data_IF_361751416959
#
_entry.id   IF_361751416959
#
_cell.length_a   1.000
_cell.length_b   1.000
_cell.length_c   1.000
_cell.angle_alpha   90.00
_cell.angle_beta   90.00
_cell.angle_gamma   90.00
#
_symmetry.space_group_name_H-M   'P 1'
#
loop_
_entity.id
_entity.type
_entity.pdbx_description
1 polymer ?
#
# COMPACT_ATOMS: atom_id res chain seq x y z
N UNK A 1 -16.96 -9.13 19.35
CA UNK A 1 -15.78 -9.57 18.87
C UNK A 1 -14.74 -8.40 17.82
N UNK A 2 -13.60 -8.14 18.34
CA UNK A 2 -13.05 -6.40 17.40
C UNK A 2 -12.88 -7.31 16.11
N UNK A 3 -13.11 -6.63 14.67
CA UNK A 3 -12.34 -6.94 13.26
C UNK A 3 -11.34 -7.12 13.41
N UNK A 4 -10.71 -6.31 13.87
CA UNK A 4 -9.02 -5.75 13.82
C UNK A 4 -8.33 -7.16 13.98
N UNK A 5 -8.51 -7.80 15.38
CA UNK A 5 -7.48 -9.12 16.28
C UNK A 5 -7.60 -10.31 14.68
N UNK A 6 -8.58 -10.43 13.99
CA UNK A 6 -8.40 -11.42 13.17
C UNK A 6 -7.75 -10.81 11.92
N UNK A 7 -8.06 -9.61 11.56
CA UNK A 7 -7.35 -9.43 10.53
C UNK A 7 -5.84 -8.95 10.65
N UNK A 8 -5.31 -8.24 11.77
CA UNK A 8 -3.96 -8.55 12.21
C UNK A 8 -3.49 -9.46 11.91
N UNK A 9 -3.95 -10.69 12.62
CA UNK A 9 -3.62 -11.90 12.88
C UNK A 9 -2.56 -12.41 11.10
N UNK A 10 -3.19 -12.01 10.24
CA UNK A 10 -3.82 -12.31 9.10
C UNK A 10 -2.69 -11.59 8.02
N UNK A 11 -3.17 -10.47 8.19
CA UNK A 11 -2.35 -9.14 7.27
C UNK A 11 -1.46 -8.85 8.09
N UNK A 12 -0.40 -8.77 6.98
CA UNK A 12 0.93 -8.31 7.69
C UNK A 12 1.82 -7.12 6.76
N UNK A 13 1.10 -6.79 5.88
CA UNK A 13 1.05 -5.50 5.16
C UNK A 13 -0.07 -5.13 4.81
N UNK A 14 -0.46 -3.53 4.29
CA UNK A 14 -0.80 -3.09 2.90
C UNK A 14 -0.39 -2.54 2.59
N UNK A 15 -0.78 -1.84 1.04
CA UNK A 15 -0.35 -0.98 0.25
C UNK A 15 -1.79 0.05 -0.26
N UNK A 16 -1.34 1.51 -0.47
CA UNK A 16 -2.14 2.17 -0.69
C UNK A 16 -1.57 2.61 -2.24
N UNK A 17 -2.58 3.09 -3.36
CA UNK A 17 -2.03 3.84 -4.35
C UNK A 17 -2.70 4.90 -4.82
N UNK A 18 -2.64 5.97 -4.53
CA UNK A 18 -3.41 7.18 -4.43
C UNK A 18 -4.51 7.20 -3.82
N UNK A 19 -5.44 5.95 -3.16
CA UNK A 19 -6.44 5.88 -2.78
C UNK A 19 -6.75 6.55 -1.24
N UNK A 20 -5.85 6.93 -0.74
CA UNK A 20 -5.91 7.32 0.72
C UNK A 20 -6.16 9.00 0.88
N UNK A 21 -6.91 9.54 1.08
CA UNK A 21 -6.90 11.23 1.42
C UNK A 21 -7.45 11.54 2.89
N UNK A 22 -7.13 12.79 3.12
CA UNK A 22 -6.81 13.28 4.48
C UNK A 22 -8.46 13.70 4.81
N UNK A 23 -9.49 12.77 3.99
CA UNK A 23 -11.00 12.99 4.60
C UNK A 23 -11.27 11.18 5.17
N UNK A 24 -10.59 10.57 4.92
CA UNK A 24 -10.62 8.54 5.28
C UNK A 24 -10.92 8.98 6.60
N UNK A 25 -12.54 9.00 7.61
CA UNK A 25 -12.17 9.22 8.57
C UNK A 25 -11.67 7.97 9.78
N UNK A 26 -10.40 8.20 10.25
CA UNK A 26 -9.75 7.16 10.90
C UNK A 26 -10.12 7.23 11.94
N UNK A 27 -10.85 8.46 12.64
CA UNK A 27 -11.84 8.48 14.18
C UNK A 27 -12.90 7.18 14.56
N UNK A 28 -12.70 6.33 13.63
CA UNK A 28 -14.04 5.08 14.10
C UNK A 28 -12.61 4.22 14.71
N UNK A 29 -11.03 4.06 15.02
CA UNK A 29 -10.81 2.71 14.91
C UNK A 29 -9.75 3.55 17.00
N UNK A 30 -9.42 2.86 17.37
CA UNK A 30 -8.84 3.02 18.70
C UNK A 30 -7.51 2.92 18.50
N UNK A 31 -6.08 4.07 19.26
CA UNK A 31 -5.03 4.23 19.13
C UNK A 31 -4.31 3.18 18.88
N UNK A 32 -4.72 1.94 19.31
CA UNK A 32 -3.75 0.78 18.76
C UNK A 32 -4.02 0.36 17.54
N UNK A 33 -5.12 0.35 17.21
CA UNK A 33 -5.47 0.32 15.49
C UNK A 33 -4.35 1.27 14.56
N UNK A 34 -4.26 2.54 14.84
CA UNK A 34 -4.54 3.73 14.61
C UNK A 34 -2.66 3.36 14.23
N UNK A 35 -1.75 2.60 15.55
CA UNK A 35 -0.40 2.75 15.55
C UNK A 35 -0.30 1.74 14.33
N UNK A 36 -1.19 0.46 14.49
CA UNK A 36 -1.16 -0.87 13.72
C UNK A 36 -1.25 -0.51 12.17
N UNK A 37 -1.90 0.21 12.01
CA UNK A 37 -2.02 1.18 10.23
C UNK A 37 -1.03 1.68 10.46
N UNK A 38 -0.17 2.46 10.66
CA UNK A 38 0.66 3.14 10.35
C UNK A 38 2.13 2.44 9.90
N UNK A 39 2.10 1.63 10.64
CA UNK A 39 2.99 0.61 10.98
C UNK A 39 3.34 -0.20 9.73
N UNK A 40 2.00 -0.94 9.80
CA UNK A 40 1.79 -1.88 8.55
C UNK A 40 1.52 -1.55 6.93
N UNK A 41 1.30 -0.24 6.63
CA UNK A 41 0.83 0.67 5.51
C UNK A 41 1.41 1.02 5.09
N UNK A 42 1.81 1.53 3.29
CA UNK A 42 2.52 2.26 2.55
C UNK A 42 1.57 2.68 1.79
N UNK A 43 1.99 4.27 1.33
CA UNK A 43 0.43 4.78 0.87
C UNK A 43 1.58 5.32 -0.34
N UNK A 44 1.26 5.01 -1.52
CA UNK A 44 2.62 5.83 -3.05
C UNK A 44 1.22 6.41 -3.44
N UNK A 45 1.85 7.60 -3.19
CA UNK A 45 1.23 8.89 -3.96
C UNK A 45 1.41 9.50 -5.19
N UNK A 46 0.66 9.87 -6.28
CA UNK A 46 1.46 10.83 -7.49
C UNK A 46 2.19 11.79 -6.99
N UNK A 47 3.62 11.88 -7.47
CA UNK A 47 4.47 13.28 -7.12
C UNK A 47 5.43 13.10 -8.22
N UNK A 48 6.05 14.47 -8.25
CA UNK A 48 7.02 14.45 -9.57
C UNK A 48 8.71 14.33 -8.70
N UNK A 49 8.89 13.73 -7.55
CA UNK A 49 9.81 13.25 -6.69
C UNK A 49 10.11 11.39 -7.45
N UNK A 50 11.34 11.32 -6.45
CA UNK A 50 11.38 10.40 -7.48
C UNK A 50 11.15 9.09 -6.33
N UNK A 51 10.88 7.21 -7.25
CA UNK A 51 10.21 7.04 -6.55
C UNK A 51 10.72 6.02 -5.26
N UNK A 52 9.64 6.65 -4.12
CA UNK A 52 10.20 5.87 -3.08
C UNK A 52 10.88 7.01 -2.44
N UNK A 53 10.59 8.24 -2.50
CA UNK A 53 11.11 8.84 -1.40
C UNK A 53 9.94 9.60 -0.69
N UNK A 54 9.96 9.58 0.34
CA UNK A 54 9.11 9.75 1.69
C UNK A 54 8.57 11.28 1.22
N UNK A 55 7.29 11.34 0.70
CA UNK A 55 6.52 12.74 1.15
C UNK A 55 6.47 13.25 2.72
N UNK A 56 6.42 14.49 2.86
CA UNK A 56 5.75 15.32 4.15
C UNK A 56 4.67 15.07 4.34
N UNK A 57 4.66 14.35 5.81
CA UNK A 57 3.00 13.98 5.98
C UNK A 57 2.52 15.13 7.23
N UNK A 58 2.92 15.84 7.59
CA UNK A 58 2.87 17.26 8.02
C UNK A 58 0.94 17.53 8.39
N UNK A 59 0.44 16.94 7.51
CA UNK A 59 -1.32 17.10 7.08
C UNK A 59 -2.13 15.81 7.00
N UNK A 60 -1.49 14.74 7.04
CA UNK A 60 -2.22 13.18 7.02
C UNK A 60 -1.42 12.38 7.56
N UNK A 61 -1.02 12.28 9.06
CA UNK A 61 -0.96 11.21 9.54
C UNK A 61 -1.04 9.60 9.40
N UNK A 62 -2.16 8.89 8.74
CA UNK A 62 -2.80 8.05 8.88
C UNK A 62 -1.62 6.91 8.56
N UNK A 63 -0.53 7.29 7.14
CA UNK A 63 0.12 6.25 6.79
C UNK A 63 1.22 7.11 6.35
N UNK A 64 2.42 5.84 6.15
CA UNK A 64 3.87 6.66 5.36
C UNK A 64 3.59 6.64 3.96
N UNK A 65 3.62 8.16 3.43
CA UNK A 65 3.41 8.58 2.09
C UNK A 65 4.74 8.19 1.52
N UNK A 66 4.94 7.62 0.15
CA UNK A 66 5.83 7.90 -0.98
C UNK A 66 5.60 8.48 -2.12
N UNK A 67 6.58 9.40 -2.90
CA UNK A 67 6.26 9.54 -4.04
C UNK A 67 6.32 7.67 -5.22
N UNK A 68 5.30 7.76 -5.96
CA UNK A 68 4.84 6.95 -6.95
C UNK A 68 5.96 7.40 -8.34
N UNK A 69 6.73 8.05 -8.26
CA UNK A 69 7.89 8.43 -9.67
C UNK A 69 6.71 8.82 -10.71
N UNK A 70 5.70 9.71 -10.36
CA UNK A 70 4.92 9.70 -11.71
C UNK A 70 3.58 10.95 -10.87
N UNK A 71 3.45 11.60 -12.23
CA UNK A 71 2.55 12.85 -11.84
C UNK A 71 0.68 13.03 -11.88
N UNK A 72 0.30 11.74 -12.99
CA UNK A 72 -0.61 11.11 -13.22
C UNK A 72 -1.22 10.12 -12.09
N UNK A 73 -2.67 9.56 -11.89
CA UNK A 73 -3.10 9.39 -10.45
C UNK A 73 -2.75 7.95 -10.96
N UNK A 74 -3.69 7.34 -12.45
CA UNK A 74 -3.88 6.16 -13.14
C UNK A 74 -2.56 5.44 -13.11
N UNK A 75 -1.10 5.77 -12.88
CA UNK A 75 -0.08 5.04 -13.48
C UNK A 75 0.60 4.82 -11.79
N UNK A 76 0.07 5.92 -10.52
CA UNK A 76 1.11 5.47 -9.50
C UNK A 76 1.16 3.80 -8.94
N UNK A 77 0.30 2.94 -8.98
CA UNK A 77 0.31 1.23 -9.11
C UNK A 77 1.28 0.66 -10.02
N UNK A 78 1.40 1.15 -11.32
CA UNK A 78 2.59 0.51 -12.13
C UNK A 78 3.83 1.21 -12.09
N UNK A 79 3.92 2.56 -11.99
CA UNK A 79 5.37 2.91 -11.24
C UNK A 79 5.92 2.47 -9.68
N UNK A 80 4.98 2.28 -8.72
CA UNK A 80 5.15 1.95 -7.32
C UNK A 80 5.69 0.65 -7.58
N UNK A 81 5.36 -0.54 -8.16
CA UNK A 81 5.05 -2.06 -8.60
C UNK A 81 6.61 -2.71 -8.03
N UNK A 82 7.45 -2.06 -8.50
CA UNK A 82 8.49 -2.76 -7.77
C UNK A 82 9.19 -2.39 -6.06
N UNK A 83 8.66 -1.19 -5.91
CA UNK A 83 8.60 -1.11 -4.19
C UNK A 83 7.84 -1.77 -3.67
N UNK A 84 6.28 -1.88 -4.50
CA UNK A 84 5.06 -2.58 -3.25
C UNK A 84 5.88 -3.90 -3.60
N UNK A 85 6.34 -4.82 -4.36
CA UNK A 85 6.82 -6.36 -4.45
C UNK A 85 8.30 -5.92 -3.12
N UNK A 86 8.80 -5.10 -3.21
CA UNK A 86 9.88 -5.40 -1.98
C UNK A 86 9.33 -4.91 -0.87
N UNK A 87 8.30 -4.27 -0.69
CA UNK A 87 7.66 -3.89 0.85
C UNK A 87 7.53 -5.89 1.32
N UNK A 88 5.88 -6.30 0.37
CA UNK A 88 5.97 -7.27 0.45
C UNK A 88 6.80 -8.51 0.92
N UNK A 89 7.36 -8.85 0.15
CA UNK A 89 8.98 -9.84 0.88
C UNK A 89 9.30 -9.15 1.91
N UNK A 90 9.81 -7.99 2.21
CA UNK A 90 10.47 -7.50 3.68
C UNK A 90 9.60 -8.17 4.37
N UNK A 91 8.16 -7.62 4.27
CA UNK A 91 7.53 -8.42 5.40
C UNK A 91 6.74 -10.00 5.26
N UNK A 92 7.00 -10.20 4.83
CA UNK A 92 6.39 -12.08 4.52
C UNK A 92 7.30 -12.93 4.67
N UNK A 93 8.65 -12.40 4.63
CA UNK A 93 10.43 -13.78 4.47
C UNK A 93 9.91 -14.35 3.09
N UNK A 94 9.12 -14.46 2.14
CA UNK A 94 8.55 -15.10 1.07
C UNK A 94 8.75 -14.51 -0.08
N UNK A 95 8.99 -15.44 -1.11
CA UNK A 95 9.06 -15.22 -2.66
C UNK A 95 7.50 -14.79 -3.12
N UNK A 96 6.98 -13.88 -3.72
CA UNK A 96 5.35 -13.36 -3.60
C UNK A 96 5.25 -14.65 -4.94
N UNK A 97 3.95 -14.91 -4.89
CA UNK A 97 3.13 -14.97 -6.37
C UNK A 97 2.15 -13.59 -6.84
N UNK A 98 2.33 -13.10 -7.68
CA UNK A 98 2.00 -12.40 -8.20
C UNK A 98 0.90 -12.83 -8.84
N UNK A 99 -0.47 -12.33 -8.73
CA UNK A 99 -1.64 -12.25 -9.70
C UNK A 99 -2.32 -11.11 -10.19
N UNK A 100 -1.90 -11.11 -11.16
CA UNK A 100 -3.14 -9.71 -11.76
C UNK A 100 -4.46 -10.55 -12.01
N UNK A 101 -5.83 -9.82 -11.24
CA UNK A 101 -6.97 -10.02 -11.50
C UNK A 101 -7.61 -8.99 -12.18
N UNK A 102 -7.68 -9.13 -13.36
CA UNK A 102 -8.46 -7.91 -14.28
C UNK A 102 -10.06 -8.15 -14.03
N UNK A 103 -10.24 -7.28 -13.79
CA UNK A 103 -12.43 -7.16 -13.14
C UNK A 103 -13.04 -7.38 -14.05
N UNK A 104 -12.51 -6.54 -15.07
CA UNK A 104 -13.55 -6.25 -16.47
C UNK A 104 -13.26 -7.78 -17.76
N UNK A 105 -12.13 -8.53 -17.27
CA UNK A 105 -12.15 -9.99 -18.17
C UNK A 105 -12.63 -10.72 -17.57
N UNK A 106 -12.48 -10.57 -15.86
CA UNK A 106 -12.56 -11.20 -14.53
C UNK A 106 -11.28 -12.67 -14.76
N UNK A 107 -9.98 -12.27 -15.56
CA UNK A 107 -9.36 -13.31 -15.69
C UNK A 107 -8.51 -13.35 -14.54
N UNK A 108 -7.65 -14.08 -14.57
CA UNK A 108 -6.12 -14.50 -13.26
C UNK A 108 -5.29 -14.21 -14.67
N UNK A 109 -4.21 -13.88 -14.21
CA UNK A 109 -3.29 -13.60 -14.89
C UNK A 109 -1.41 -14.18 -13.98
N UNK A 110 -1.21 -15.27 -14.38
CA UNK A 110 0.50 -15.16 -13.24
C UNK A 110 1.39 -14.34 -14.08
N UNK A 111 1.73 -13.49 -13.41
CA UNK A 111 3.02 -12.58 -13.90
C UNK A 111 4.56 -13.43 -13.10
N UNK A 112 5.17 -13.85 -13.86
CA UNK A 112 6.77 -14.56 -13.84
C UNK A 112 7.04 -13.06 -12.94
N UNK A 113 7.25 -13.18 -12.22
CA UNK A 113 8.67 -12.11 -11.42
C UNK A 113 10.05 -12.43 -12.04
N UNK A 114 10.47 -11.19 -13.13
CA UNK A 114 12.36 -11.24 -13.06
C UNK A 114 12.47 -10.55 -12.18
N UNK A 115 13.77 -10.85 -11.80
CA UNK A 115 14.51 -10.49 -10.56
C UNK A 115 15.38 -8.92 -11.78
#
# INVERSE_FOLDING_TARGET
>A
KRFTTEFEDRVKAVVLTDSAHKNMKVGLVDKEEEEWIFNHTLHFVKSNEELGVEENNENDPIVTKCSAGHHEHEYTTGYAWPLIQKYFRKVSGKTLKVVNYCCASKKKYEIPYEE
#
